data_IF_215474396508
#
_entry.id   IF_215474396508
#
_cell.length_a   1.000
_cell.length_b   1.000
_cell.length_c   1.000
_cell.angle_alpha   90.00
_cell.angle_beta   90.00
_cell.angle_gamma   90.00
#
_symmetry.space_group_name_H-M   'P 1'
#
loop_
_entity.id
_entity.type
_entity.pdbx_description
1 polymer ?
#
# COMPACT_ATOMS: atom_id res chain seq x y z
N UNK A 1 -21.04 7.31 -2.49
CA UNK A 1 -20.06 6.80 -1.65
C UNK A 1 -20.61 5.25 -1.13
N UNK A 2 -20.21 4.58 -1.18
CA UNK A 2 -20.95 3.24 -0.76
C UNK A 2 -20.40 2.23 -0.45
N UNK A 3 -20.39 1.24 0.08
CA UNK A 3 -20.03 0.05 0.52
C UNK A 3 -20.11 -1.26 -0.03
N UNK A 4 -19.07 -1.85 -0.30
CA UNK A 4 -19.16 -3.44 -1.33
C UNK A 4 -18.66 -4.11 -0.37
N UNK A 5 -19.46 -5.25 -0.60
CA UNK A 5 -18.98 -6.25 0.52
C UNK A 5 -18.44 -7.48 0.01
N UNK A 6 -17.82 -8.57 1.02
CA UNK A 6 -16.98 -9.71 0.24
C UNK A 6 -17.07 -10.76 1.60
N UNK A 7 -17.02 -11.60 1.22
CA UNK A 7 -17.07 -12.74 2.45
C UNK A 7 -15.94 -13.28 2.57
N UNK A 8 -15.50 -12.96 4.10
CA UNK A 8 -14.18 -13.37 4.90
C UNK A 8 -13.21 -14.88 4.24
N UNK A 9 -14.62 -15.80 3.95
CA UNK A 9 -14.01 -17.07 4.08
C UNK A 9 -13.51 -17.39 2.76
N UNK A 10 -14.08 -16.50 1.59
CA UNK A 10 -13.30 -16.42 0.08
C UNK A 10 -11.50 -15.72 0.01
N UNK A 11 -11.51 -14.59 1.40
CA UNK A 11 -10.50 -13.97 1.17
C UNK A 11 -9.37 -14.56 1.52
N UNK A 12 -9.76 -15.44 2.97
CA UNK A 12 -8.93 -16.15 3.53
C UNK A 12 -8.44 -16.94 3.28
N UNK A 13 -8.89 -18.03 2.06
CA UNK A 13 -8.66 -19.06 1.14
C UNK A 13 -7.55 -18.48 0.41
N UNK A 14 -7.24 -17.17 -0.03
CA UNK A 14 -6.55 -16.33 -1.53
C UNK A 14 -5.73 -15.32 -0.49
N UNK A 15 -5.47 -15.36 0.97
CA UNK A 15 -4.77 -14.23 1.52
C UNK A 15 -3.48 -14.50 1.04
N UNK A 16 -2.87 -15.65 1.39
CA UNK A 16 -1.29 -15.32 0.60
C UNK A 16 -0.96 -14.84 -0.68
N UNK A 17 -2.32 -15.76 -1.21
CA UNK A 17 -1.89 -15.34 -2.95
C UNK A 17 -1.96 -13.38 -2.70
N UNK A 18 -2.72 -13.13 -2.16
CA UNK A 18 -3.13 -11.58 -2.26
C UNK A 18 -1.71 -10.34 -1.66
N UNK A 19 -0.90 -11.38 -0.75
CA UNK A 19 -0.14 -10.80 0.57
C UNK A 19 1.09 -10.85 -0.76
N UNK A 20 1.04 -11.66 -1.64
CA UNK A 20 2.46 -12.07 -2.79
C UNK A 20 2.12 -11.13 -3.94
N UNK A 21 0.92 -11.36 -4.83
CA UNK A 21 1.02 -10.35 -6.05
C UNK A 21 0.34 -8.95 -5.29
N UNK A 22 -0.06 -8.87 -4.35
CA UNK A 22 -0.84 -7.25 -4.43
C UNK A 22 0.08 -6.67 -2.91
N UNK A 23 0.96 -7.30 -2.40
CA UNK A 23 1.35 -6.90 -1.10
C UNK A 23 0.30 -5.88 0.06
N UNK A 24 -0.77 -6.93 -0.35
CA UNK A 24 -1.87 -6.58 0.50
C UNK A 24 -1.30 -7.16 2.05
N UNK A 25 -2.48 -6.15 3.17
CA UNK A 25 -2.41 -5.96 4.58
C UNK A 25 -3.81 -5.59 5.06
N UNK A 26 -4.05 -6.60 6.50
CA UNK A 26 -5.23 -6.04 6.88
C UNK A 26 -5.03 -4.40 7.46
N UNK A 27 -3.62 -4.15 7.25
CA UNK A 27 -4.27 -2.34 7.23
C UNK A 27 -4.65 -1.78 5.66
N UNK A 28 -5.13 -2.49 5.27
CA UNK A 28 -5.50 -2.22 3.75
C UNK A 28 -7.00 -2.19 3.75
N UNK A 29 -7.43 -2.32 5.16
CA UNK A 29 -9.26 -2.56 5.45
C UNK A 29 -9.21 -1.32 6.77
N UNK A 30 -8.61 -1.41 7.67
CA UNK A 30 -9.16 -1.08 9.15
C UNK A 30 -9.06 0.81 8.94
N UNK A 31 -9.29 1.61 7.53
CA UNK A 31 -9.61 2.81 7.28
C UNK A 31 -10.83 2.49 7.09
N UNK A 32 -11.82 1.36 6.60
CA UNK A 32 -12.99 1.63 5.95
C UNK A 32 -13.89 1.48 7.38
N UNK A 33 -13.30 0.80 8.54
CA UNK A 33 -14.14 0.84 9.57
C UNK A 33 -14.25 2.23 10.44
N UNK A 34 -13.03 2.80 9.94
CA UNK A 34 -12.31 4.15 11.04
C UNK A 34 -14.04 5.29 9.83
N UNK A 35 -14.35 5.40 10.76
CA UNK A 35 -15.66 6.89 9.83
C UNK A 35 -17.17 6.36 9.31
N UNK A 36 -17.47 5.03 9.69
CA UNK A 36 -18.56 4.64 9.75
C UNK A 36 -19.35 5.35 10.65
N UNK A 37 -20.09 6.05 10.62
CA UNK A 37 -21.14 6.55 11.74
C UNK A 37 -21.61 5.06 12.48
N UNK A 38 -21.27 4.71 13.36
CA UNK A 38 -21.30 3.12 13.98
C UNK A 38 -23.32 3.21 15.04
N UNK A 39 -23.32 4.43 15.19
CA UNK A 39 -24.58 4.88 15.71
C UNK A 39 -25.73 4.27 15.40
N UNK A 40 -26.11 4.51 13.93
CA UNK A 40 -26.85 3.55 13.87
C UNK A 40 -27.43 1.72 14.10
N UNK A 41 -25.95 1.71 14.08
CA UNK A 41 -25.80 0.03 14.46
C UNK A 41 -25.87 0.12 15.81
N UNK A 42 -25.34 0.46 16.92
CA UNK A 42 -25.22 0.89 18.40
C UNK A 42 -26.94 0.99 18.59
N UNK A 43 -27.49 1.99 17.93
CA UNK A 43 -28.97 2.18 18.13
C UNK A 43 -29.84 0.99 18.02
N UNK A 44 -29.37 0.79 16.95
CA UNK A 44 -29.98 -0.50 16.98
C UNK A 44 -29.97 -1.75 17.81
N UNK A 45 -28.73 -1.88 18.97
CA UNK A 45 -28.40 -2.43 19.72
C UNK A 45 -27.58 -3.91 19.34
N UNK A 46 -26.52 -3.47 18.42
CA UNK A 46 -26.11 -4.53 17.42
C UNK A 46 -24.43 -4.04 18.08
N UNK A 47 -23.94 -5.28 19.07
CA UNK A 47 -22.51 -5.32 19.31
C UNK A 47 -21.49 -5.77 18.45
N UNK A 48 -21.02 -4.67 17.83
CA UNK A 48 -20.12 -4.82 16.92
C UNK A 48 -18.95 -4.71 17.66
N UNK A 49 -18.57 -5.09 19.01
CA UNK A 49 -17.48 -5.76 19.26
C UNK A 49 -17.27 -7.47 19.48
N UNK A 50 -18.53 -8.11 19.42
CA UNK A 50 -18.86 -9.25 19.36
C UNK A 50 -18.34 -9.36 18.00
N UNK A 51 -17.64 -10.86 18.13
CA UNK A 51 -17.01 -11.26 16.84
C UNK A 51 -17.65 -12.53 16.10
N UNK A 52 -19.24 -12.33 16.11
CA UNK A 52 -19.95 -13.81 16.65
C UNK A 52 -21.70 -13.06 15.88
N UNK A 53 -21.77 -11.85 15.55
CA UNK A 53 -22.85 -11.70 14.37
C UNK A 53 -22.67 -11.74 13.19
N UNK A 54 -23.87 -11.81 12.06
CA UNK A 54 -23.77 -11.66 10.64
C UNK A 54 -24.92 -10.87 10.08
N UNK A 55 -24.52 -10.24 9.40
CA UNK A 55 -25.49 -9.28 8.68
C UNK A 55 -25.66 -10.12 6.88
N UNK A 56 -27.39 -10.79 7.61
CA UNK A 56 -27.56 -11.83 6.35
C UNK A 56 -28.36 -10.53 5.28
N UNK A 57 -27.78 -10.51 4.19
CA UNK A 57 -28.15 -9.38 3.03
C UNK A 57 -29.63 -9.71 2.67
N UNK A 58 -29.80 -11.06 2.66
CA UNK A 58 -31.32 -11.14 2.09
C UNK A 58 -32.36 -10.28 3.32
N UNK A 59 -32.39 -10.82 4.66
CA UNK A 59 -33.49 -10.60 5.71
C UNK A 59 -33.07 -9.06 5.87
N UNK A 60 -31.69 -8.94 5.69
CA UNK A 60 -30.96 -7.50 6.46
C UNK A 60 -31.48 -7.27 7.92
N UNK A 61 -30.96 -8.45 8.70
CA UNK A 61 -31.12 -8.94 10.11
C UNK A 61 -29.66 -9.13 10.68
N UNK A 62 -28.90 -9.44 11.78
CA UNK A 62 -28.31 -9.94 12.49
C UNK A 62 -28.54 -10.94 13.02
N UNK A 63 -27.20 -12.38 12.79
CA UNK A 63 -27.96 -13.44 12.96
C UNK A 63 -26.36 -14.06 13.91
N UNK A 64 -27.09 -14.99 15.20
CA UNK A 64 -25.53 -15.20 15.92
C UNK A 64 -25.50 -16.55 15.10
N UNK A 65 -23.59 -16.74 14.92
CA UNK A 65 -23.20 -17.85 14.53
C UNK A 65 -21.41 -18.03 14.48
N UNK A 66 -20.75 -19.29 14.17
CA UNK A 66 -19.57 -19.16 13.65
C UNK A 66 -19.12 -18.16 12.98
N UNK A 67 -18.55 -17.10 12.62
CA UNK A 67 -19.07 -16.56 11.55
C UNK A 67 -17.27 -16.41 10.72
N UNK A 68 -17.49 -16.02 9.74
CA UNK A 68 -16.75 -15.45 8.39
C UNK A 68 -17.44 -14.21 8.44
N UNK A 69 -16.04 -13.60 9.08
CA UNK A 69 -16.79 -11.91 8.76
C UNK A 69 -16.60 -11.13 7.88
N UNK A 70 -17.84 -10.34 7.17
CA UNK A 70 -18.10 -9.68 6.10
C UNK A 70 -16.56 -8.88 6.28
N UNK A 71 -16.60 -8.50 4.83
CA UNK A 71 -15.12 -7.23 4.57
C UNK A 71 -16.14 -6.51 3.88
N UNK A 72 -16.05 -4.81 4.18
CA UNK A 72 -16.16 -3.50 3.82
C UNK A 72 -15.29 -3.64 2.95
N UNK A 73 -15.52 -2.16 1.49
CA UNK A 73 -14.54 -1.80 1.27
C UNK A 73 -15.19 -0.42 0.94
N UNK A 74 -15.10 0.68 1.06
CA UNK A 74 -15.30 2.15 0.31
C UNK A 74 -15.25 2.19 -0.82
N UNK A 75 -16.59 2.27 -1.99
CA UNK A 75 -16.17 2.66 -3.08
C UNK A 75 -17.15 3.96 -3.77
N UNK A 76 -17.12 3.90 -4.95
CA UNK A 76 -17.84 4.64 -5.69
C UNK A 76 -18.86 4.02 -6.35
N UNK A 77 -20.12 4.32 -6.41
CA UNK A 77 -21.50 3.84 -6.48
C UNK A 77 -21.64 3.19 -7.81
N UNK A 78 -20.76 3.19 -9.15
CA UNK A 78 -20.47 2.55 -9.98
C UNK A 78 -19.82 1.27 -10.12
N UNK A 79 -19.05 1.01 -8.74
CA UNK A 79 -18.44 0.02 -8.57
C UNK A 79 -18.97 -0.93 -8.25
N UNK A 80 -20.38 -1.38 -7.95
CA UNK A 80 -21.21 -2.41 -7.92
C UNK A 80 -21.40 -3.19 -9.65
N UNK A 81 -21.87 -2.20 -10.75
CA UNK A 81 -22.16 -2.29 -11.66
C UNK A 81 -20.70 -2.75 -12.27
N UNK A 82 -19.43 -2.39 -11.94
CA UNK A 82 -18.48 -3.34 -12.34
C UNK A 82 -18.13 -3.93 -12.39
N UNK A 83 -18.14 -4.72 -11.26
CA UNK A 83 -18.22 -5.70 -10.01
C UNK A 83 -19.01 -7.17 -10.47
N UNK A 84 -19.97 -6.50 -10.95
CA UNK A 84 -21.08 -7.51 -11.52
C UNK A 84 -21.12 -8.28 -12.97
N UNK A 85 -20.90 -6.70 -14.04
CA UNK A 85 -20.36 -7.01 -14.90
C UNK A 85 -19.11 -7.96 -15.19
N UNK A 86 -18.35 -7.80 -14.33
CA UNK A 86 -16.43 -8.16 -14.27
C UNK A 86 -16.57 -9.73 -14.19
N UNK A 87 -17.85 -10.01 -13.05
CA UNK A 87 -18.49 -11.20 -12.73
C UNK A 87 -18.90 -12.12 -13.54
N UNK A 88 -19.77 -11.65 -14.41
CA UNK A 88 -20.19 -12.31 -15.32
C UNK A 88 -19.21 -12.66 -16.86
N UNK A 89 -18.27 -12.30 -16.88
CA UNK A 89 -17.43 -12.32 -17.70
C UNK A 89 -16.28 -13.31 -17.74
N UNK A 90 -16.05 -13.46 -15.77
CA UNK A 90 -15.41 -14.47 -15.58
C UNK A 90 -16.37 -15.83 -15.08
N UNK A 91 -17.59 -15.74 -15.50
CA UNK A 91 -18.36 -16.92 -15.57
C UNK A 91 -18.19 -17.48 -16.97
N UNK A 92 -18.45 -17.12 -17.83
CA UNK A 92 -18.41 -16.94 -18.99
C UNK A 92 -16.90 -17.74 -19.27
N UNK A 93 -16.17 -17.86 -18.81
CA UNK A 93 -14.88 -18.20 -18.77
C UNK A 93 -14.55 -19.52 -17.71
N UNK A 94 -15.58 -19.83 -16.85
CA UNK A 94 -15.51 -20.32 -15.81
C UNK A 94 -13.99 -19.93 -14.54
N UNK A 95 -13.95 -18.96 -14.46
CA UNK A 95 -12.84 -18.84 -13.74
C UNK A 95 -13.80 -19.00 -12.03
N UNK A 96 -13.03 -19.55 -10.89
CA UNK A 96 -13.43 -19.98 -10.30
C UNK A 96 -13.96 -19.32 -9.20
N UNK A 97 -14.96 -19.01 -8.30
CA UNK A 97 -15.64 -18.13 -7.76
C UNK A 97 -14.25 -17.08 -6.65
N UNK A 98 -13.40 -17.86 -6.16
CA UNK A 98 -12.49 -17.43 -5.10
C UNK A 98 -11.54 -16.25 -5.91
N UNK A 99 -10.80 -16.87 -7.30
CA UNK A 99 -10.46 -15.63 -8.23
C UNK A 99 -10.94 -14.51 -8.20
N UNK A 100 -12.05 -14.75 -8.58
CA UNK A 100 -13.33 -13.50 -9.06
C UNK A 100 -13.49 -12.71 -8.07
N UNK A 101 -13.31 -13.65 -7.18
CA UNK A 101 -14.01 -12.71 -5.33
C UNK A 101 -12.69 -12.05 -5.09
N UNK A 102 -11.43 -12.30 -4.98
CA UNK A 102 -10.02 -11.97 -4.84
C UNK A 102 -10.09 -10.74 -6.14
N UNK A 103 -9.96 -11.15 -7.27
CA UNK A 103 -9.85 -9.77 -8.32
C UNK A 103 -10.98 -8.57 -7.97
N UNK A 104 -11.95 -9.02 -7.71
CA UNK A 104 -13.11 -7.38 -7.35
C UNK A 104 -12.73 -6.83 -6.14
N UNK A 105 -11.87 -7.79 -5.07
CA UNK A 105 -11.62 -7.26 -3.64
C UNK A 105 -10.86 -6.48 -3.86
N UNK A 106 -9.87 -6.41 -4.61
CA UNK A 106 -7.96 -5.41 -4.85
C UNK A 106 -8.99 -4.27 -6.01
N UNK A 107 -9.79 -4.66 -6.79
CA UNK A 107 -10.44 -3.82 -7.53
C UNK A 107 -11.13 -2.35 -6.68
N UNK A 108 -11.71 -3.22 -5.46
CA UNK A 108 -12.34 -2.15 -4.79
C UNK A 108 -11.65 -1.39 -3.67
N UNK A 109 -10.22 -1.96 -3.29
CA UNK A 109 -9.01 -1.23 -2.64
C UNK A 109 -8.10 -0.50 -3.59
N UNK A 110 -8.21 -0.76 -5.02
CA UNK A 110 -7.99 0.09 -5.62
C UNK A 110 -8.49 1.77 -6.17
N UNK A 111 -10.01 1.33 -6.68
CA UNK A 111 -10.81 2.16 -6.69
C UNK A 111 -11.00 3.24 -5.40
N UNK A 112 -11.12 2.84 -4.62
CA UNK A 112 -11.16 3.60 -3.02
C UNK A 112 -9.70 4.46 -3.28
N UNK A 113 -8.46 3.93 -3.18
CA UNK A 113 -7.13 5.25 -3.34
C UNK A 113 -7.25 5.89 -4.84
N UNK A 114 -7.81 5.55 -5.98
CA UNK A 114 -7.67 6.19 -7.06
C UNK A 114 -8.70 7.41 -7.08
N UNK A 115 -9.47 7.08 -6.17
CA UNK A 115 -10.70 8.22 -5.98
C UNK A 115 -10.87 8.89 -4.06
N UNK A 116 -9.28 8.95 -3.55
CA UNK A 116 -9.38 9.51 -2.49
C UNK A 116 -10.47 9.47 -1.88
N UNK A 117 -11.00 7.77 -1.43
CA UNK A 117 -12.07 7.92 -0.76
C UNK A 117 -11.98 7.88 0.70
N UNK A 118 -10.61 7.53 1.29
CA UNK A 118 -10.23 7.72 2.84
C UNK A 118 -10.04 9.19 2.75
N UNK A 119 -10.37 9.94 3.80
CA UNK A 119 -10.17 11.23 4.08
C UNK A 119 -8.95 11.65 5.34
N UNK A 120 -8.05 12.53 5.37
CA UNK A 120 -7.11 12.35 6.47
C UNK A 120 -7.61 12.39 7.36
N UNK A 121 -8.65 13.02 7.68
CA UNK A 121 -9.27 12.61 9.54
C UNK A 121 -10.17 11.46 9.57
N UNK A 122 -9.82 10.69 8.58
CA UNK A 122 -10.73 9.18 8.99
C UNK A 122 -9.53 8.33 8.86
N UNK A 123 -7.96 8.42 9.49
CA UNK A 123 -7.02 8.34 9.68
C UNK A 123 -6.65 8.65 10.82
N UNK A 124 -7.08 7.63 12.40
CA UNK A 124 -6.87 8.22 13.40
C UNK A 124 -5.42 8.91 13.51
N UNK A 125 -5.33 10.14 14.57
CA UNK A 125 -4.01 10.56 14.82
C UNK A 125 -3.03 10.28 14.87
N UNK A 126 -2.81 8.94 15.57
CA UNK A 126 -1.25 8.09 15.77
C UNK A 126 -1.00 7.97 13.74
N UNK A 127 -1.99 7.52 13.29
CA UNK A 127 -2.05 7.15 11.72
C UNK A 127 -1.40 8.40 10.84
N UNK A 128 -2.02 9.76 11.14
CA UNK A 128 -1.37 10.64 10.48
C UNK A 128 -0.31 11.18 11.28
N UNK A 129 -0.14 10.88 12.44
CA UNK A 129 1.85 11.52 13.37
C UNK A 129 2.50 10.01 12.04
N UNK A 130 1.95 8.97 12.06
CA UNK A 130 2.92 7.97 11.29
C UNK A 130 3.14 8.78 9.66
N UNK A 131 2.21 8.84 8.50
CA UNK A 131 1.71 9.34 7.63
C UNK A 131 2.73 10.72 7.47
N UNK A 132 3.19 11.92 8.51
CA UNK A 132 3.71 12.65 8.24
C UNK A 132 5.02 12.00 8.80
N UNK A 133 5.34 11.12 9.55
CA UNK A 133 7.16 10.97 9.63
C UNK A 133 7.17 10.30 8.28
N UNK A 134 6.20 8.85 7.68
CA UNK A 134 6.65 8.44 6.60
C UNK A 134 6.85 9.30 5.48
N UNK A 135 5.57 10.53 5.00
CA UNK A 135 6.06 10.98 4.00
C UNK A 135 7.10 12.37 4.05
N UNK A 136 6.76 13.31 5.10
CA UNK A 136 8.56 14.49 5.25
C UNK A 136 9.43 14.15 6.72
N UNK A 137 9.27 13.04 7.27
CA UNK A 137 10.51 13.55 8.23
C UNK A 137 11.39 12.18 7.94
N UNK A 138 11.35 10.95 7.29
CA UNK A 138 12.07 9.67 7.15
C UNK A 138 12.58 10.13 5.69
N UNK A 139 12.20 10.66 4.63
CA UNK A 139 13.35 10.58 3.43
C UNK A 139 14.37 11.99 4.10
N UNK A 140 13.82 13.18 5.05
CA UNK A 140 15.50 13.83 5.59
C UNK A 140 15.69 13.14 6.34
N UNK A 141 15.43 11.85 6.93
CA UNK A 141 16.41 11.46 8.39
C UNK A 141 17.32 10.56 6.73
N UNK A 142 17.29 9.84 6.25
CA UNK A 142 17.55 8.65 5.22
C UNK A 142 18.72 10.12 4.75
N UNK A 143 18.31 10.92 4.06
CA UNK A 143 19.38 11.90 3.74
C UNK A 143 20.51 12.48 4.35
N UNK A 144 20.10 12.73 5.65
CA UNK A 144 20.42 13.11 6.60
C UNK A 144 22.09 11.79 7.13
N UNK A 145 21.37 10.43 6.93
CA UNK A 145 22.41 9.62 7.41
C UNK A 145 23.38 9.14 6.33
N UNK A 146 22.97 9.37 5.12
CA UNK A 146 23.84 9.09 3.93
C UNK A 146 24.78 10.20 4.05
N UNK A 147 24.41 11.15 4.38
CA UNK A 147 25.39 12.80 4.36
C UNK A 147 26.19 12.58 5.53
N UNK A 148 25.51 11.93 6.60
CA UNK A 148 26.26 11.68 7.99
C UNK A 148 27.75 10.74 7.37
N UNK A 149 27.45 9.56 6.79
CA UNK A 149 28.02 8.61 6.34
C UNK A 149 29.15 8.68 5.47
N UNK A 150 28.89 9.37 4.51
CA UNK A 150 29.41 9.76 3.49
C UNK A 150 30.69 11.02 3.75
N UNK A 151 30.32 11.81 4.29
CA UNK A 151 31.09 12.78 5.09
C UNK A 151 31.73 12.65 6.47
N UNK A 152 32.30 11.04 6.80
CA UNK A 152 32.81 11.17 7.83
C UNK A 152 34.27 11.57 8.41
N UNK A 153 34.43 12.61 8.77
CA UNK A 153 35.68 13.09 9.16
C UNK A 153 35.74 14.70 8.35
N UNK A 154 34.57 15.01 8.02
CA UNK A 154 34.30 16.17 7.10
C UNK A 154 33.44 17.27 8.37
N UNK A 155 33.61 18.74 8.26
CA UNK A 155 32.82 19.64 8.77
C UNK A 155 31.20 19.70 8.02
N UNK A 156 30.12 19.30 8.42
CA UNK A 156 28.62 19.49 8.00
C UNK A 156 28.22 20.24 8.02
N UNK A 157 27.14 21.06 7.68
CA UNK A 157 26.23 22.45 7.78
C UNK A 157 24.44 21.34 7.66
N UNK A 158 24.12 21.19 8.67
CA UNK A 158 22.34 20.92 8.95
C UNK A 158 21.79 22.16 9.09
N UNK A 159 21.11 22.41 8.09
CA UNK A 159 19.56 23.83 8.33
C UNK A 159 18.27 23.05 8.78
N UNK A 160 17.86 23.49 9.63
CA UNK A 160 16.39 23.10 9.97
C UNK A 160 15.24 24.37 9.16
N UNK A 161 14.85 24.03 8.11
CA UNK A 161 13.94 24.62 7.39
C UNK A 161 14.36 26.18 7.16
N UNK A 162 13.91 27.01 6.60
CA UNK A 162 14.66 28.29 6.91
C UNK A 162 15.61 28.96 8.22
N UNK A 163 15.98 28.36 8.83
CA UNK A 163 16.78 28.68 10.14
C UNK A 163 18.50 28.90 9.29
N UNK A 164 18.93 29.59 9.86
CA UNK A 164 20.35 29.81 10.18
C UNK A 164 21.08 28.49 9.57
N UNK A 165 21.97 27.98 9.17
CA UNK A 165 22.74 26.64 9.20
C UNK A 165 23.39 26.33 10.37
N UNK A 166 23.52 25.77 10.65
CA UNK A 166 24.39 24.86 12.07
C UNK A 166 25.93 24.10 11.38
N UNK A 167 26.96 24.66 11.95
CA UNK A 167 27.71 23.73 11.70
C UNK A 167 28.16 23.11 12.40
N UNK A 168 28.28 21.32 12.14
CA UNK A 168 28.60 20.69 13.17
C UNK A 168 30.26 19.69 12.51
N UNK A 169 31.21 19.80 13.29
CA UNK A 169 32.50 19.47 12.85
C UNK A 169 32.77 18.11 13.78
N UNK A 170 33.05 17.28 13.01
CA UNK A 170 33.33 16.20 14.05
C UNK A 170 34.52 16.00 14.48
N UNK A 171 35.38 16.99 14.84
CA UNK A 171 36.43 17.33 16.12
C UNK A 171 36.13 18.13 16.91
N UNK A 172 35.28 19.03 16.98
CA UNK A 172 34.41 19.39 18.01
C UNK A 172 33.25 19.12 18.47
N UNK A 173 32.52 18.61 18.06
CA UNK A 173 31.12 17.68 18.16
C UNK A 173 31.18 15.93 17.65
N UNK A 174 32.36 15.29 18.34
CA UNK A 174 32.35 13.55 18.08
C UNK A 174 31.47 13.00 18.79
N UNK A 175 30.77 13.34 20.37
CA UNK A 175 29.52 12.71 20.59
C UNK A 175 28.79 13.15 19.79
N UNK A 176 28.28 14.60 19.36
CA UNK A 176 27.32 14.76 18.93
C UNK A 176 26.73 13.73 17.19
N UNK A 177 28.05 13.46 16.65
CA UNK A 177 28.09 12.46 15.43
C UNK A 177 27.77 11.27 15.89
N UNK A 178 28.37 10.71 16.99
CA UNK A 178 28.28 9.37 17.23
C UNK A 178 26.71 9.33 17.77
N UNK A 179 25.67 10.22 18.72
CA UNK A 179 24.73 9.73 18.87
C UNK A 179 23.34 10.03 18.11
N UNK A 180 24.15 10.72 16.64
CA UNK A 180 22.85 10.95 15.50
C UNK A 180 23.26 10.12 15.18
N UNK A 181 24.53 9.28 14.37
CA UNK A 181 24.62 7.89 14.01
C UNK A 181 23.95 6.60 14.49
N UNK A 182 24.37 6.93 16.06
CA UNK A 182 23.28 5.64 16.62
C UNK A 182 21.89 6.05 17.00
N UNK A 183 21.31 7.19 17.04
CA UNK A 183 20.01 7.51 16.79
C UNK A 183 19.32 7.49 14.87
N UNK A 184 20.02 7.82 14.13
CA UNK A 184 19.34 6.82 12.52
C UNK A 184 19.59 5.67 12.69
N UNK A 185 20.91 5.01 12.94
CA UNK A 185 20.76 3.46 13.19
C UNK A 185 19.98 2.51 13.57
N UNK A 186 19.08 3.32 15.01
CA UNK A 186 18.06 2.81 15.60
C UNK A 186 16.79 3.17 15.09
N UNK A 187 16.64 4.44 14.13
CA UNK A 187 15.39 4.56 13.90
C UNK A 187 15.45 4.45 12.22
N UNK A 188 16.03 4.45 11.39
CA UNK A 188 16.02 4.00 10.17
C UNK A 188 15.81 2.49 9.79
N UNK A 189 16.80 1.95 10.87
CA UNK A 189 16.92 0.84 10.45
C UNK A 189 17.44 -0.05 8.91
N UNK A 190 18.36 0.93 8.29
CA UNK A 190 19.29 0.72 7.13
C UNK A 190 20.04 -0.17 7.27
N UNK A 191 20.82 -0.77 6.69
CA UNK A 191 22.01 -1.59 7.02
C UNK A 191 23.40 -0.46 6.43
N UNK A 192 22.75 0.02 5.30
CA UNK A 192 23.75 0.52 4.75
C UNK A 192 23.70 2.00 4.05
N UNK A 193 24.77 2.53 3.35
CA UNK A 193 24.32 4.06 2.08
C UNK A 193 23.41 3.90 1.18
N UNK A 194 23.87 2.57 1.06
CA UNK A 194 23.62 2.22 -0.33
C UNK A 194 21.85 1.73 -0.43
N UNK A 195 20.91 0.88 0.48
CA UNK A 195 19.99 0.56 0.63
C UNK A 195 19.47 1.84 1.25
N UNK A 196 19.95 2.61 1.70
CA UNK A 196 19.06 4.27 2.32
C UNK A 196 18.83 4.77 1.03
N UNK A 197 19.70 4.90 -0.13
CA UNK A 197 19.44 5.58 -1.40
C UNK A 197 18.79 4.69 -2.28
N UNK A 198 18.79 3.50 -2.19
CA UNK A 198 17.72 2.51 -2.87
C UNK A 198 16.26 3.28 -2.36
N UNK A 199 16.28 3.39 -1.18
CA UNK A 199 15.22 3.45 -0.35
C UNK A 199 14.56 4.97 -1.10
N UNK A 200 15.13 5.97 -1.01
CA UNK A 200 14.70 7.25 -1.54
C UNK A 200 14.50 7.32 -2.79
N UNK A 201 14.97 6.45 -3.64
CA UNK A 201 14.88 6.75 -5.13
C UNK A 201 13.75 5.79 -5.54
N UNK A 202 13.20 4.72 -4.63
CA UNK A 202 12.17 4.29 -4.86
C UNK A 202 10.97 4.53 -3.73
N UNK A 203 10.84 5.03 -2.97
CA UNK A 203 10.03 5.09 -2.06
C UNK A 203 9.27 6.64 -2.02
N UNK A 204 10.75 7.86 -2.45
CA UNK A 204 10.37 9.46 -2.30
C UNK A 204 10.99 9.70 -3.59
N UNK A 205 10.68 8.87 -4.74
CA UNK A 205 11.27 9.86 -6.17
C UNK A 205 11.47 11.22 -6.32
N UNK A 206 9.65 11.48 -5.96
CA UNK A 206 9.54 13.01 -5.72
C UNK A 206 9.97 14.38 -5.28
N UNK A 207 10.77 14.19 -3.83
CA UNK A 207 11.85 14.52 -2.88
C UNK A 207 13.41 14.64 -3.79
N UNK A 208 13.75 13.83 -4.58
CA UNK A 208 14.76 13.27 -5.46
C UNK A 208 14.45 14.29 -7.02
N UNK A 209 13.68 14.91 -6.77
CA UNK A 209 13.35 15.65 -8.55
C UNK A 209 12.83 15.05 -9.65
N UNK A 210 12.65 13.66 -9.37
CA UNK A 210 12.33 12.79 -10.31
C UNK A 210 10.46 13.35 -10.38
N UNK A 211 10.00 13.44 -11.83
CA UNK A 211 8.63 13.59 -12.00
C UNK A 211 8.32 12.09 -12.05
N UNK A 212 8.09 11.36 -11.17
CA UNK A 212 7.49 10.36 -11.69
C UNK A 212 5.92 10.67 -10.99
N UNK A 213 5.06 11.20 -11.84
CA UNK A 213 3.62 11.19 -11.68
C UNK A 213 3.35 10.23 -10.63
N UNK A 214 2.68 10.20 -9.34
CA UNK A 214 2.24 9.09 -8.79
C UNK A 214 1.52 8.08 -9.32
N UNK A 215 0.63 8.86 -9.67
CA UNK A 215 -0.58 8.05 -10.58
C UNK A 215 -0.13 6.75 -11.39
N UNK A 216 1.03 7.60 -12.35
CA UNK A 216 1.44 6.38 -13.58
C UNK A 216 2.35 5.27 -12.39
N UNK A 217 2.82 5.85 -11.84
CA UNK A 217 3.50 4.56 -10.31
C UNK A 217 2.43 3.45 -9.66
N UNK A 218 0.80 4.28 -9.45
CA UNK A 218 0.17 3.08 -8.77
C UNK A 218 -0.36 2.84 -10.36
N UNK A 219 -0.49 3.05 -11.03
CA UNK A 219 -0.89 2.19 -11.98
C UNK A 219 -0.54 1.10 -12.54
N UNK A 220 1.07 1.23 -12.88
CA UNK A 220 2.15 0.24 -13.03
C UNK A 220 2.06 -0.93 -11.97
N UNK A 221 1.90 -0.19 -10.76
CA UNK A 221 1.61 -1.70 -9.75
C UNK A 221 0.51 -2.40 -9.58
N UNK A 222 -0.90 -1.43 -10.05
CA UNK A 222 -2.03 -1.95 -10.33
C UNK A 222 -1.79 -3.05 -11.65
N UNK A 223 -1.48 -3.08 -12.59
CA UNK A 223 -1.01 -3.29 -13.81
C UNK A 223 0.15 -4.96 -13.18
N UNK A 224 0.89 -4.69 -13.01
CA UNK A 224 2.06 -5.78 -12.62
C UNK A 224 1.29 -6.97 -11.53
N UNK A 225 0.93 -6.04 -10.07
CA UNK A 225 0.32 -6.81 -9.02
C UNK A 225 -0.97 -7.64 -9.65
N UNK A 226 -1.80 -6.86 -10.68
CA UNK A 226 -2.92 -7.85 -11.38
C UNK A 226 -2.63 -8.61 -11.98
N UNK A 227 -1.40 -8.59 -13.17
CA UNK A 227 -0.72 -9.48 -13.81
C UNK A 227 -0.30 -10.63 -13.26
N UNK A 228 0.21 -10.54 -12.25
CA UNK A 228 1.04 -11.78 -11.30
C UNK A 228 0.09 -12.85 -10.73
N UNK A 229 -0.86 -12.24 -10.17
CA UNK A 229 -2.09 -12.74 -10.06
C UNK A 229 -2.65 -13.60 -10.40
N UNK A 230 -2.90 -13.34 -12.09
CA UNK A 230 -3.79 -13.92 -12.92
C UNK A 230 -2.75 -15.09 -13.66
N UNK A 231 -1.28 -14.77 -13.96
CA UNK A 231 -0.30 -15.18 -14.25
C UNK A 231 -0.04 -16.60 -13.13
N UNK A 232 -0.76 -16.91 -11.96
CA UNK A 232 -0.54 -17.75 -11.07
C UNK A 232 -1.03 -18.73 -10.84
N UNK A 233 -2.65 -18.17 -11.07
CA UNK A 233 -3.48 -18.62 -10.00
C UNK A 233 -4.65 -18.64 -10.85
N UNK A 234 -4.95 -17.92 -12.29
CA UNK A 234 -5.80 -17.96 -13.01
C UNK A 234 -5.58 -18.55 -14.60
N UNK A 235 -4.69 -17.99 -15.34
CA UNK A 235 -3.99 -18.43 -16.77
C UNK A 235 -2.47 -19.08 -16.43
N UNK A 236 -1.91 -19.98 -15.79
CA UNK A 236 -0.35 -20.18 -15.43
C UNK A 236 0.03 -20.73 -16.79
N UNK A 237 0.94 -20.08 -17.10
CA UNK A 237 2.31 -19.98 -18.02
C UNK A 237 3.69 -20.95 -18.11
N UNK A 238 4.44 -21.02 -18.44
CA UNK A 238 6.02 -21.12 -18.26
C UNK A 238 6.27 -19.85 -17.68
N UNK A 239 7.36 -20.09 -16.85
CA UNK A 239 8.31 -18.90 -16.30
C UNK A 239 8.69 -17.60 -16.96
N UNK A 240 8.50 -16.16 -16.52
CA UNK A 240 9.12 -15.76 -18.12
C UNK A 240 8.95 -15.80 -19.74
N UNK A 241 6.78 -16.15 -19.03
CA UNK A 241 6.16 -15.80 -20.77
C UNK A 241 5.02 -15.78 -20.39
N UNK A 242 5.11 -14.13 -21.08
CA UNK A 242 3.74 -13.30 -21.03
C UNK A 242 2.96 -13.48 -22.29
N UNK A 243 1.58 -14.10 -22.08
CA UNK A 243 0.87 -14.82 -23.10
C UNK A 243 -0.12 -13.65 -23.56
N UNK A 244 -0.82 -14.02 -24.67
CA UNK A 244 -1.70 -13.19 -25.29
C UNK A 244 -3.00 -12.91 -23.85
N UNK A 245 -2.94 -14.75 -23.93
CA UNK A 245 -4.41 -14.50 -23.17
C UNK A 245 -4.40 -14.15 -21.72
N UNK A 246 -3.49 -14.18 -20.86
CA UNK A 246 -2.93 -13.44 -19.81
C UNK A 246 -3.26 -11.58 -19.94
N UNK A 247 -2.66 -11.02 -21.21
CA UNK A 247 -2.89 -9.84 -20.98
C UNK A 247 -4.16 -9.26 -21.76
N UNK A 248 -5.24 -9.99 -22.07
CA UNK A 248 -6.60 -9.98 -22.33
C UNK A 248 -6.84 -10.04 -21.18
N UNK A 249 -6.85 -11.03 -20.45
CA UNK A 249 -7.71 -10.70 -19.14
C UNK A 249 -7.03 -9.28 -18.53
N UNK A 250 -6.34 -9.39 -18.08
CA UNK A 250 -5.55 -7.58 -17.85
C UNK A 250 -6.07 -6.78 -17.97
N UNK A 251 -5.92 -6.61 -19.94
CA UNK A 251 -6.63 -5.74 -20.25
C UNK A 251 -8.49 -5.13 -19.81
N UNK A 252 -8.94 -6.37 -19.97
CA UNK A 252 -10.49 -6.08 -19.52
C UNK A 252 -10.86 -5.95 -18.12
N UNK A 253 -9.81 -6.41 -17.58
CA UNK A 253 -10.04 -5.93 -16.12
C UNK A 253 -9.89 -4.80 -15.59
N UNK A 254 -9.00 -3.95 -16.31
CA UNK A 254 -8.45 -2.33 -16.29
C UNK A 254 -9.81 -1.99 -17.10
N UNK A 255 -10.23 -2.35 -18.10
CA UNK A 255 -11.25 -1.17 -18.88
C UNK A 255 -12.41 -1.97 -17.91
N UNK A 256 -12.91 -2.97 -17.21
CA UNK A 256 -14.07 -2.36 -17.20
C UNK A 256 -14.56 -2.13 -15.46
N UNK A 257 -13.09 -1.89 -14.23
CA UNK A 257 -12.98 -1.22 -13.11
C UNK A 257 -12.54 0.22 -13.57
N UNK A 258 -12.11 0.63 -15.29
CA UNK A 258 -11.64 2.04 -15.29
C UNK A 258 -10.92 2.53 -14.88
N UNK A 259 -9.67 1.42 -14.97
CA UNK A 259 -8.08 1.92 -14.40
C UNK A 259 -7.72 2.96 -15.54
N UNK A 260 -8.09 2.26 -16.26
CA UNK A 260 -7.30 2.79 -18.04
C UNK A 260 -8.87 3.31 -19.13
N UNK A 261 -8.35 4.05 -19.72
CA UNK A 261 -9.15 4.55 -20.59
C UNK A 261 -9.20 3.30 -21.90
N UNK A 262 -9.95 3.11 -22.55
CA UNK A 262 -9.93 1.99 -23.67
C UNK A 262 -9.99 2.58 -24.79
N UNK A 263 -10.18 4.54 -24.78
CA UNK A 263 -10.17 5.08 -25.97
C UNK A 263 -8.28 5.58 -26.06
N UNK A 264 -7.11 5.18 -25.26
CA UNK A 264 -6.08 5.46 -24.79
C UNK A 264 -5.94 4.81 -26.25
N UNK A 265 -4.78 5.31 -27.54
CA UNK A 265 -3.70 4.15 -28.24
C UNK A 265 -2.87 3.72 -27.44
N UNK A 266 -2.31 4.31 -25.88
CA UNK A 266 -1.51 3.15 -25.26
C UNK A 266 -1.92 2.15 -24.67
N UNK A 267 -3.56 2.10 -24.49
CA UNK A 267 -4.00 1.11 -23.85
C UNK A 267 -4.04 -0.42 -24.75
N UNK A 268 -3.65 -0.31 -26.07
CA UNK A 268 -3.49 -1.61 -26.90
C UNK A 268 -3.18 -3.10 -26.31
N UNK A 269 -3.52 -4.04 -26.20
CA UNK A 269 -3.19 -5.21 -26.15
C UNK A 269 -1.23 -5.44 -25.87
N UNK A 270 -1.00 -5.00 -27.41
CA UNK A 270 0.79 -5.19 -27.80
C UNK A 270 1.04 -4.05 -26.94
N UNK A 271 0.88 -3.08 -26.55
CA UNK A 271 1.43 -2.28 -25.71
C UNK A 271 1.29 -2.12 -24.08
N UNK A 272 0.10 -2.88 -23.43
CA UNK A 272 0.55 -3.77 -22.33
C UNK A 272 1.35 -4.68 -22.46
N UNK A 273 1.51 -6.23 -23.38
CA UNK A 273 2.16 -6.54 -23.50
C UNK A 273 3.29 -6.64 -22.91
N UNK A 274 4.08 -5.61 -23.64
CA UNK A 274 5.46 -4.82 -23.49
C UNK A 274 5.75 -4.25 -22.37
N UNK A 275 4.49 -3.53 -21.06
CA UNK A 275 4.41 -2.77 -20.45
C UNK A 275 4.48 -3.66 -19.25
N UNK A 276 3.90 -5.10 -19.29
CA UNK A 276 4.41 -6.32 -18.33
C UNK A 276 5.52 -6.58 -18.54
N UNK A 277 5.99 -6.63 -19.75
CA UNK A 277 7.51 -7.03 -19.57
C UNK A 277 8.41 -6.51 -19.53
N UNK A 278 8.36 -4.70 -19.43
CA UNK A 278 8.76 -3.94 -18.22
C UNK A 278 8.94 -4.21 -17.57
N UNK A 279 7.97 -4.01 -16.70
CA UNK A 279 7.39 -4.41 -15.03
C UNK A 279 8.05 -5.88 -14.42
N UNK A 280 7.20 -6.32 -14.94
CA UNK A 280 7.68 -8.11 -14.40
C UNK A 280 9.13 -8.75 -14.91
N UNK A 281 9.23 -8.80 -16.07
CA UNK A 281 10.39 -9.16 -16.23
C UNK A 281 12.13 -8.66 -16.36
N UNK A 282 11.92 -7.33 -17.30
CA UNK A 282 13.09 -6.86 -17.84
C UNK A 282 13.66 -5.37 -16.26
N UNK A 283 12.43 -5.29 -15.22
CA UNK A 283 12.71 -4.62 -14.25
C UNK A 283 13.61 -5.14 -13.56
N UNK A 284 14.85 -4.66 -12.96
CA UNK A 284 15.63 -4.34 -11.79
C UNK A 284 14.62 -3.69 -10.50
N UNK A 285 14.06 -2.82 -10.87
CA UNK A 285 12.62 -2.60 -9.57
C UNK A 285 11.64 -3.46 -9.71
N UNK A 286 11.57 -4.55 -8.58
CA UNK A 286 10.60 -5.30 -8.43
C UNK A 286 9.17 -4.17 -7.50
N UNK A 287 8.45 -3.69 -8.70
CA UNK A 287 7.31 -2.76 -8.06
C UNK A 287 6.63 -2.97 -7.40
N UNK A 288 6.22 -4.26 -7.10
CA UNK A 288 5.39 -5.09 -6.08
C UNK A 288 6.24 -5.18 -4.73
N UNK A 289 7.68 -5.47 -4.97
CA UNK A 289 8.25 -5.67 -3.69
C UNK A 289 8.07 -4.02 -3.05
N UNK A 290 8.43 -2.78 -4.04
CA UNK A 290 8.86 -1.60 -4.02
C UNK A 290 7.26 -0.86 -3.14
N UNK A 291 6.11 -1.88 -3.59
CA UNK A 291 5.03 -1.11 -2.39
C UNK A 291 4.84 -1.72 -1.77
N UNK A 292 5.49 -3.04 -1.53
CA UNK A 292 5.06 -3.74 -0.02
C UNK A 292 6.09 -3.44 0.82
N UNK A 293 7.55 -2.85 0.80
CA UNK A 293 8.47 -2.32 1.37
C UNK A 293 7.62 -0.77 1.84
N UNK A 294 7.19 0.28 0.79
CA UNK A 294 6.06 1.43 1.17
C UNK A 294 5.07 1.30 1.89
N UNK A 295 4.73 0.09 1.93
CA UNK A 295 3.63 -0.35 3.12
C UNK A 295 3.84 -0.85 4.35
N UNK A 296 4.81 -1.51 4.08
CA UNK A 296 5.49 -1.98 5.50
C UNK A 296 5.97 -0.51 6.23
N UNK A 297 6.82 0.17 5.91
CA UNK A 297 7.21 1.85 6.40
C UNK A 297 5.87 2.24 7.00
N UNK A 298 4.96 2.49 5.94
CA UNK A 298 4.03 3.21 6.67
C UNK A 298 3.46 2.62 7.56
N UNK A 299 3.34 1.13 7.68
CA UNK A 299 2.70 0.45 9.09
C UNK A 299 3.17 0.08 9.92
N UNK A 300 4.59 0.66 10.22
CA UNK A 300 5.55 0.28 10.90
C UNK A 300 6.75 1.46 10.66
N UNK A 301 6.67 2.64 11.93
CA UNK A 301 7.64 3.09 12.20
C UNK A 301 8.36 2.04 13.15
N UNK A 302 9.42 1.63 13.00
CA UNK A 302 10.02 0.65 14.00
C UNK A 302 10.54 1.44 15.16
N UNK A 303 10.32 2.19 15.52
CA UNK A 303 9.73 2.66 16.87
C UNK A 303 8.60 1.64 17.65
N UNK A 304 8.89 0.67 18.64
CA UNK A 304 7.43 0.23 19.16
C UNK A 304 6.84 1.04 19.60
N UNK A 305 5.52 1.22 19.31
CA UNK A 305 4.26 2.30 19.96
C UNK A 305 5.01 3.08 21.09
N UNK A 306 5.27 2.84 22.02
CA UNK A 306 5.78 3.42 23.51
C UNK A 306 7.56 4.14 23.17
N UNK A 307 7.95 3.61 22.07
CA UNK A 307 9.83 4.33 21.88
C UNK A 307 9.27 5.30 20.97
N UNK A 308 8.29 5.83 20.81
CA UNK A 308 7.99 7.80 20.27
C UNK A 308 7.49 8.31 21.28
N UNK A 309 7.14 8.04 22.22
CA UNK A 309 6.96 8.82 23.39
C UNK A 309 7.53 8.88 24.44
N UNK A 310 8.57 7.79 24.10
CA UNK A 310 10.09 7.92 25.03
C UNK A 310 11.37 8.66 23.97
N UNK A 311 10.81 9.51 22.93
CA UNK A 311 11.38 10.42 22.62
C UNK A 311 12.05 11.66 23.20
N UNK A 312 10.85 12.13 24.31
CA UNK A 312 10.99 13.14 24.94
C UNK A 312 11.77 12.93 26.15
N UNK A 313 11.68 11.48 26.71
CA UNK A 313 12.19 11.16 28.48
C UNK A 313 12.53 9.62 28.47
N UNK A 314 13.65 8.74 27.78
CA UNK A 314 14.31 7.97 27.56
C UNK A 314 15.55 8.02 28.33
N UNK A 315 15.85 8.37 29.95
CA UNK A 315 16.85 8.53 30.49
C UNK A 315 17.78 7.43 30.32
N UNK A 316 17.81 6.32 29.46
CA UNK A 316 18.54 5.05 29.36
C UNK A 316 19.61 5.77 28.61
N UNK A 317 19.91 7.10 27.98
CA UNK A 317 21.13 7.06 27.04
C UNK A 317 22.68 6.43 27.85
N UNK A 318 22.94 6.11 28.45
CA UNK A 318 24.23 5.46 29.01
C UNK A 318 24.52 4.27 28.17
#
# INVERSE_FOLDING_TARGET
MELYFFKNKIIREVKEELIHCFAYSDFDLSADLCGLNLKPFIDAGIDISNTSLTFDLKTKEWKEGPIDRLLFVRTISEFKQYAESFANKCAIRQIEEKHVCALKFMAAIFTRTIHHLINDTDVFDMEQNLRMYSIAVRPDLLNLYIALKQNKGKTATIRFGKGKPITVDDKGFAWFHYMMEKYLDKFLAVNNVEEAQEELEDLYPSMMGKKVKSDQLYLNYIMASTYTYISRNIIPSQENKITVEQCTFLLEFLTEFKFISPQDKKNKLNNLQSTIKSLIIDSNSYIIERFRRNKRMRAFPRPRLFDIYDICWDDRWE
#
